data_IF_709464077882
#
_entry.id   IF_709464077882
#
_cell.length_a   1.000
_cell.length_b   1.000
_cell.length_c   1.000
_cell.angle_alpha   90.00
_cell.angle_beta   90.00
_cell.angle_gamma   90.00
#
_symmetry.space_group_name_H-M   'P 1'
#
loop_
_entity.id
_entity.type
_entity.pdbx_description
1 polymer ?
#
# COMPACT_ATOMS: atom_id res chain seq x y z
N UNK A 1 10.35 -3.19 -25.47
CA UNK A 1 9.63 -3.72 -24.51
C UNK A 1 9.90 -3.89 -23.07
N UNK A 2 9.30 -3.58 -22.04
CA UNK A 2 9.88 -3.04 -20.93
C UNK A 2 9.75 -3.77 -20.30
N UNK A 3 11.46 -3.87 -19.90
CA UNK A 3 12.48 -4.70 -19.19
C UNK A 3 11.93 -3.87 -17.65
N UNK A 4 10.84 -4.71 -16.69
CA UNK A 4 10.89 -4.35 -15.37
C UNK A 4 11.63 -5.47 -15.08
N UNK A 5 12.78 -4.63 -14.37
CA UNK A 5 13.51 -5.26 -13.43
C UNK A 5 12.94 -6.45 -12.39
N UNK A 6 13.37 -7.43 -11.60
CA UNK A 6 12.97 -8.21 -10.86
C UNK A 6 12.60 -7.33 -9.28
N UNK A 7 13.94 -6.47 -9.13
CA UNK A 7 13.52 -5.54 -8.00
C UNK A 7 12.20 -4.43 -7.94
N UNK A 8 12.23 -3.78 -9.37
CA UNK A 8 10.63 -3.46 -9.04
C UNK A 8 9.11 -4.09 -9.11
N UNK A 9 9.19 -5.04 -9.42
CA UNK A 9 8.25 -5.90 -9.20
C UNK A 9 8.04 -6.29 -7.94
N UNK A 10 9.33 -6.21 -6.65
CA UNK A 10 9.13 -6.73 -5.66
C UNK A 10 8.75 -5.66 -5.08
N UNK A 11 8.97 -4.51 -5.14
CA UNK A 11 8.83 -3.08 -4.86
C UNK A 11 7.24 -2.85 -4.82
N UNK A 12 6.55 -3.54 -6.37
CA UNK A 12 5.38 -3.09 -6.40
C UNK A 12 4.29 -3.78 -5.62
N UNK A 13 4.75 -5.23 -5.49
CA UNK A 13 4.11 -6.01 -4.81
C UNK A 13 4.33 -6.10 -3.12
N UNK A 14 5.30 -5.14 -2.39
CA UNK A 14 5.31 -4.83 -0.97
C UNK A 14 4.21 -3.31 -1.28
N UNK A 15 4.27 -2.65 -2.07
CA UNK A 15 3.19 -1.20 -2.13
C UNK A 15 1.68 -1.98 -2.22
N UNK A 16 1.37 -2.89 -2.66
CA UNK A 16 0.27 -3.51 -2.80
C UNK A 16 -0.32 -4.21 -1.60
N UNK A 17 0.96 -4.90 -1.12
CA UNK A 17 0.06 -5.71 0.28
C UNK A 17 0.15 -4.77 1.31
N UNK A 18 0.76 -3.46 1.65
CA UNK A 18 0.69 -2.49 2.69
C UNK A 18 -0.59 -1.57 2.37
N UNK A 19 -1.00 -1.65 0.68
CA UNK A 19 -2.42 -1.09 0.55
C UNK A 19 -3.26 -1.85 0.71
N UNK A 20 -3.50 -2.94 0.46
CA UNK A 20 -4.51 -4.21 1.09
C UNK A 20 -4.50 -4.48 2.89
N UNK A 21 -3.60 -4.26 3.33
CA UNK A 21 -3.35 -4.32 4.88
C UNK A 21 -4.70 -3.31 5.23
N UNK A 22 -4.01 -2.00 5.07
CA UNK A 22 -4.45 -0.46 5.31
C UNK A 22 -5.69 -0.33 5.08
N UNK A 23 -6.30 -1.15 3.70
CA UNK A 23 -7.92 -0.93 3.80
C UNK A 23 -8.59 -2.40 3.90
N UNK A 24 -8.03 -3.04 4.51
CA UNK A 24 -8.29 -4.00 6.00
C UNK A 24 -8.89 -3.49 7.05
N UNK A 25 -7.61 -2.59 7.44
CA UNK A 25 -7.84 -2.09 8.63
C UNK A 25 -8.73 -1.25 9.22
N UNK A 26 -9.81 -1.58 10.29
CA UNK A 26 -10.40 -0.80 10.62
C UNK A 26 -10.35 0.55 11.63
N UNK A 27 -8.71 0.18 12.03
CA UNK A 27 -8.50 1.17 13.27
C UNK A 27 -6.96 1.52 13.07
N UNK A 28 -6.92 2.32 11.84
CA UNK A 28 -5.72 2.30 11.16
C UNK A 28 -4.68 3.28 12.38
N UNK A 29 -3.29 2.76 12.59
CA UNK A 29 -2.39 3.52 13.64
C UNK A 29 -1.68 5.05 12.83
N UNK A 30 -2.07 6.07 14.10
CA UNK A 30 -1.53 7.48 13.62
C UNK A 30 -0.20 7.47 14.03
N UNK A 31 0.77 7.87 13.52
CA UNK A 31 1.22 8.28 12.27
C UNK A 31 1.27 6.86 11.00
N UNK A 32 0.20 6.50 10.08
CA UNK A 32 0.08 6.18 9.50
C UNK A 32 1.49 5.26 8.52
N UNK A 33 2.20 6.37 8.03
CA UNK A 33 3.18 6.49 7.08
C UNK A 33 4.80 5.92 8.02
N UNK A 34 4.98 6.23 9.08
CA UNK A 34 5.78 5.36 9.51
C UNK A 34 5.60 4.31 9.58
N UNK A 35 4.04 3.66 10.18
CA UNK A 35 4.35 2.54 10.36
C UNK A 35 4.30 1.51 9.33
N UNK A 36 3.83 2.01 7.99
CA UNK A 36 3.58 1.04 6.56
C UNK A 36 5.13 1.16 6.45
N UNK A 37 5.85 2.32 6.52
CA UNK A 37 7.66 2.00 6.42
C UNK A 37 8.17 1.07 7.28
N UNK A 38 7.87 1.07 8.53
CA UNK A 38 8.38 -0.14 9.51
C UNK A 38 8.11 -1.47 9.56
N UNK A 39 6.60 -1.45 8.85
CA UNK A 39 5.87 -2.56 9.12
C UNK A 39 6.44 -3.64 7.69
N UNK A 40 6.53 -3.16 6.48
CA UNK A 40 6.74 -3.25 5.19
C UNK A 40 7.57 -3.10 4.88
N UNK A 41 8.84 -2.57 5.21
CA UNK A 41 10.21 -1.71 4.75
C UNK A 41 10.53 -0.74 3.27
N UNK A 42 8.95 -0.27 3.40
CA UNK A 42 8.85 1.00 2.67
C UNK A 42 9.61 2.44 2.62
N UNK A 43 10.07 3.21 1.65
CA UNK A 43 10.30 4.25 1.52
C UNK A 43 8.95 5.18 2.07
N UNK A 44 9.31 6.39 2.21
CA UNK A 44 8.38 7.45 2.20
C UNK A 44 7.50 7.05 1.28
N UNK A 45 7.63 7.52 -0.16
CA UNK A 45 7.05 7.82 -1.48
C UNK A 45 6.11 6.29 -1.47
N UNK A 46 6.64 5.18 -1.44
CA UNK A 46 5.78 4.49 -1.66
C UNK A 46 4.59 3.70 -0.33
N UNK A 47 4.66 4.37 1.06
CA UNK A 47 4.05 4.39 1.98
C UNK A 47 3.00 5.69 1.42
N UNK A 48 3.11 6.25 1.27
CA UNK A 48 2.48 7.28 0.43
C UNK A 48 1.06 6.78 -0.92
N UNK A 49 1.79 6.16 -1.95
CA UNK A 49 1.43 5.27 -2.67
C UNK A 49 0.46 3.87 -1.97
N UNK A 50 0.64 3.40 -1.31
CA UNK A 50 0.03 2.66 -0.52
C UNK A 50 -1.35 3.08 0.02
N UNK A 51 -0.98 4.44 0.75
CA UNK A 51 -2.24 5.02 1.27
C UNK A 51 -3.32 5.61 0.54
N UNK A 52 -2.69 6.52 -0.48
CA UNK A 52 -3.52 6.69 -2.11
C UNK A 52 -4.06 5.43 -2.48
N UNK A 53 -3.67 3.98 -2.53
CA UNK A 53 -3.75 2.55 -3.20
C UNK A 53 -5.07 2.02 -2.41
N UNK A 54 -4.86 2.60 -0.96
CA UNK A 54 -6.05 1.31 -0.10
C UNK A 54 -7.16 2.42 0.11
N UNK A 55 -7.19 3.77 -0.10
CA UNK A 55 -8.12 4.56 -0.55
C UNK A 55 -9.44 3.78 -1.54
N UNK A 56 -8.51 3.68 -2.70
CA UNK A 56 -9.10 2.89 -3.72
C UNK A 56 -9.97 1.80 -3.64
N UNK A 57 -9.08 0.83 -2.74
CA UNK A 57 -9.91 -0.56 -2.65
C UNK A 57 -10.63 -0.18 -1.77
N UNK A 58 -11.06 0.28 -0.55
CA UNK A 58 -12.25 1.26 0.40
C UNK A 58 -13.17 1.63 -0.52
N UNK A 59 -12.80 2.72 -1.38
CA UNK A 59 -14.31 3.03 -2.41
C UNK A 59 -14.64 1.56 -3.13
N UNK A 60 -13.38 0.67 -4.02
CA UNK A 60 -14.18 -0.35 -4.64
C UNK A 60 -15.17 -1.34 -4.05
N UNK A 61 -14.68 -1.79 -2.19
CA UNK A 61 -15.07 -2.75 -1.59
C UNK A 61 -16.38 -1.65 -1.30
N UNK A 62 -16.80 -0.33 -1.33
CA UNK A 62 -18.12 0.13 -0.67
C UNK A 62 -19.25 0.32 -1.78
N UNK A 63 -18.64 0.20 -2.76
CA UNK A 63 -19.33 0.14 -4.36
C UNK A 63 -19.67 -1.17 -4.73
N UNK A 64 -19.72 -2.31 -4.42
CA UNK A 64 -19.56 -3.79 -4.67
C UNK A 64 -20.23 -4.43 -3.40
N UNK A 65 -20.45 -3.88 -2.12
CA UNK A 65 -21.06 -4.45 -0.59
C UNK A 65 -22.54 -3.92 -0.90
#
# INVERSE_FOLDING_TARGET
MSDRSPSDIQHSASVERAAMWLADEQSPPQPIIPELRQRFALSALEASEACAMAQRFRIYRGAHG
#
